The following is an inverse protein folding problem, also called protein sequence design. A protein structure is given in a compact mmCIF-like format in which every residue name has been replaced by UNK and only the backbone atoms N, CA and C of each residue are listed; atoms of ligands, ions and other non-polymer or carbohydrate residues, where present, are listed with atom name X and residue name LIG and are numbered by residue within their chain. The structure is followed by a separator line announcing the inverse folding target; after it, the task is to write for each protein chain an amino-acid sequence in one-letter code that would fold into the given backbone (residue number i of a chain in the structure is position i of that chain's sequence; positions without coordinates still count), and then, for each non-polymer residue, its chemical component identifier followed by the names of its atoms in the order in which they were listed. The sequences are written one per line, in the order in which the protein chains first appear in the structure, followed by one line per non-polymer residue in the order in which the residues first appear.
data_IF_936347960991
#
_entry.id   IF_936347960991
#
_cell.length_a   1.000
_cell.length_b   1.000
_cell.length_c   1.000
_cell.angle_alpha   90.00
_cell.angle_beta   90.00
_cell.angle_gamma   90.00
#
_symmetry.space_group_name_H-M   'P 1'
#
loop_
_entity.id
_entity.type
_entity.pdbx_description
1 polymer ?
#
# COMPACT_ATOMS: atom_id res chain seq x y z
N UNK A 1 -9.68 -2.01 -12.42
CA UNK A 1 -10.11 -0.89 -11.68
C UNK A 1 -9.01 -0.20 -10.99
N UNK A 2 -8.01 1.07 -12.11
CA UNK A 2 -7.48 1.96 -11.05
C UNK A 2 -7.40 2.53 -10.16
N UNK A 3 -6.51 2.69 -8.99
CA UNK A 3 -7.22 3.47 -7.84
C UNK A 3 -6.73 4.92 -8.64
N UNK A 4 -7.49 6.27 -7.96
CA UNK A 4 -7.78 7.19 -8.41
C UNK A 4 -6.96 8.07 -7.39
N UNK A 5 -6.46 9.46 -7.86
CA UNK A 5 -6.18 10.19 -7.18
C UNK A 5 -6.48 10.89 -5.54
N UNK A 6 -8.13 11.11 -5.44
CA UNK A 6 -8.78 10.98 -4.35
C UNK A 6 -9.19 9.47 -3.59
N UNK A 7 -8.92 8.76 -4.44
CA UNK A 7 -9.30 7.30 -3.39
C UNK A 7 -7.94 7.30 -1.75
N UNK A 8 -8.70 6.50 -0.89
CA UNK A 8 -8.03 6.68 0.22
C UNK A 8 -6.60 5.36 0.30
N UNK A 9 -5.95 5.59 0.27
CA UNK A 9 -4.44 5.05 -0.03
C UNK A 9 -4.34 4.43 1.60
N UNK A 10 -4.09 3.38 2.41
CA UNK A 10 -3.32 3.36 3.52
C UNK A 10 -1.60 2.65 3.23
N UNK A 11 -0.88 3.13 3.69
CA UNK A 11 0.34 2.07 3.81
C UNK A 11 0.45 1.88 4.99
N UNK A 12 0.82 0.62 5.46
CA UNK A 12 1.05 0.14 6.84
C UNK A 12 2.85 -0.50 6.94
N UNK A 13 3.07 0.40 7.80
CA UNK A 13 4.89 1.11 7.85
C UNK A 13 5.19 2.07 7.78
N UNK A 14 5.97 2.57 8.67
CA UNK A 14 6.80 3.76 8.24
C UNK A 14 8.22 4.14 8.13
N UNK A 15 8.74 3.02 7.38
CA UNK A 15 9.67 2.63 7.52
C UNK A 15 10.44 3.15 5.95
N UNK A 16 11.92 3.58 5.70
CA UNK A 16 12.26 3.89 4.51
C UNK A 16 11.31 3.96 3.40
N UNK A 17 10.67 2.66 2.87
CA UNK A 17 10.23 2.78 1.71
C UNK A 17 8.83 2.94 1.80
N UNK A 18 8.35 2.64 2.90
CA UNK A 18 6.38 3.29 3.21
C UNK A 18 6.75 5.10 3.16
N UNK A 19 7.69 5.47 3.94
CA UNK A 19 7.74 6.94 3.60
C UNK A 19 8.19 7.55 2.22
N UNK A 20 8.76 6.71 0.97
CA UNK A 20 9.21 7.36 -0.10
C UNK A 20 8.04 6.99 -0.84
N UNK A 21 7.38 5.68 -0.73
CA UNK A 21 5.79 5.95 -1.43
C UNK A 21 5.30 6.98 -0.98
N UNK A 22 4.77 6.87 0.59
CA UNK A 22 4.12 8.07 0.82
C UNK A 22 4.28 9.22 0.68
N UNK A 23 5.06 10.31 0.23
CA UNK A 23 5.99 11.13 0.13
C UNK A 23 5.68 11.54 -1.94
N UNK A 24 6.15 10.51 -2.64
CA UNK A 24 5.60 10.38 -4.18
C UNK A 24 4.52 10.51 -4.06
N UNK A 25 2.95 9.30 -3.38
CA UNK A 25 1.77 9.06 -3.93
C UNK A 25 1.78 11.33 -3.51
N UNK A 26 2.04 11.21 -2.72
CA UNK A 26 1.55 13.06 -2.54
C UNK A 26 1.71 14.22 -3.36
N UNK A 27 2.72 13.76 -3.85
CA UNK A 27 3.71 14.60 -5.43
C UNK A 27 3.52 14.21 -6.67
N UNK A 28 2.29 12.97 -6.54
CA UNK A 28 1.49 12.81 -7.63
C UNK A 28 0.33 13.19 -7.60
N UNK A 29 0.20 13.88 -6.72
CA UNK A 29 -1.42 14.46 -6.46
C UNK A 29 -2.63 13.68 -5.72
N UNK A 30 -2.16 12.53 -5.03
CA UNK A 30 -3.07 11.56 -4.34
C UNK A 30 -3.06 12.26 -3.06
N UNK A 31 -4.45 12.54 -2.85
CA UNK A 31 -4.27 13.57 -1.52
C UNK A 31 -4.76 13.09 0.04
N UNK A 32 -5.33 11.55 -0.37
CA UNK A 32 -5.36 10.79 0.70
C UNK A 32 -4.74 9.98 0.80
N UNK A 33 -3.51 10.44 1.35
CA UNK A 33 -2.46 8.87 1.52
C UNK A 33 -2.27 9.21 3.65
N UNK A 34 -2.43 7.79 4.10
CA UNK A 34 -2.29 7.71 5.11
C UNK A 34 -1.37 6.84 5.82
N UNK A 35 -0.54 6.75 6.90
CA UNK A 35 0.90 5.98 6.97
C UNK A 35 0.42 5.52 8.48
N UNK A 36 0.58 4.34 9.16
CA UNK A 36 0.22 3.59 9.90
C UNK A 36 1.39 2.92 10.20
N UNK A 37 1.92 3.15 11.59
CA UNK A 37 2.71 2.61 12.03
C UNK A 37 2.60 2.05 13.57
N UNK A 38 3.86 0.71 14.30
CA UNK A 38 3.31 0.16 15.55
C UNK A 38 4.05 0.73 16.52
N UNK A 39 4.86 1.91 15.94
CA UNK A 39 5.84 2.20 16.64
C UNK A 39 5.16 3.38 17.08
N UNK A 40 5.28 4.48 18.28
CA UNK A 40 5.20 5.79 19.01
C UNK A 40 6.20 6.66 17.93
N UNK A 41 6.96 6.48 17.64
CA UNK A 41 7.74 7.44 17.02
C UNK A 41 8.49 6.98 15.91
N UNK A 42 8.74 7.76 15.04
CA UNK A 42 9.36 7.62 13.74
C UNK A 42 11.08 7.65 13.81
N UNK A 43 11.78 6.62 13.62
CA UNK A 43 13.27 6.43 13.85
C UNK A 43 13.65 8.09 12.95
N UNK A 44 14.46 8.71 14.66
CA UNK A 44 15.30 10.06 14.56
C UNK A 44 16.56 9.71 13.50
N UNK A 45 16.91 10.52 12.49
CA UNK A 45 17.97 10.38 12.01
C UNK A 45 17.77 10.34 10.35
N UNK A 46 18.35 9.95 9.61
CA UNK A 46 18.38 9.53 7.88
C UNK A 46 16.87 9.88 7.20
N UNK A 47 15.72 9.77 7.75
CA UNK A 47 14.24 9.70 7.66
C UNK A 47 13.51 10.84 7.85
N UNK A 48 13.92 11.85 8.71
CA UNK A 48 13.74 12.89 9.48
C UNK A 48 12.92 13.58 8.89
N UNK A 49 13.93 13.69 7.25
CA UNK A 49 13.28 15.04 6.33
C UNK A 49 12.74 14.83 5.30
N UNK A 50 12.12 13.40 4.98
CA UNK A 50 11.43 12.64 4.51
C UNK A 50 10.33 12.49 4.96
N UNK A 51 10.17 12.26 6.32
CA UNK A 51 8.96 12.27 6.95
C UNK A 51 8.31 13.76 7.14
N UNK A 52 9.07 14.43 7.23
CA UNK A 52 9.18 15.51 7.19
C UNK A 52 8.20 16.62 5.63
N UNK A 53 8.99 15.82 4.91
CA UNK A 53 8.48 16.19 3.36
C UNK A 53 7.07 15.70 2.90
N UNK A 54 6.82 14.32 3.34
CA UNK A 54 5.54 13.50 3.42
C UNK A 54 4.45 14.31 4.23
N UNK A 55 5.00 14.98 5.16
CA UNK A 55 4.04 15.46 6.05
C UNK A 55 3.28 17.02 5.67
N UNK A 56 4.11 17.58 5.18
CA UNK A 56 4.05 19.46 4.43
C UNK A 56 3.55 19.09 3.05
N UNK A 57 3.56 17.71 2.31
CA UNK A 57 2.99 17.35 1.09
C UNK A 57 1.65 16.33 1.29
N UNK A 58 0.80 16.52 2.80
CA UNK A 58 -0.28 16.34 3.17
C UNK A 58 -0.93 14.73 3.27
N UNK A 59 0.72 14.11 3.70
CA UNK A 59 0.59 12.76 3.88
C UNK A 59 -0.16 12.72 5.89
N UNK A 60 -1.05 12.19 5.93
CA UNK A 60 -1.76 11.46 7.92
C UNK A 60 -0.96 10.86 8.27
N UNK A 61 -0.49 10.77 9.67
CA UNK A 61 0.60 9.45 10.31
C UNK A 61 -0.27 9.21 11.45
N UNK A 62 -0.41 7.75 11.30
CA UNK A 62 -0.91 7.35 12.55
C UNK A 62 0.27 6.25 13.53
N UNK A 63 0.65 7.22 14.54
CA UNK A 63 1.83 6.79 15.24
C UNK A 63 1.64 5.58 16.43
N UNK A 64 1.99 5.03 16.30
CA UNK A 64 1.26 3.87 17.82
C UNK A 64 -0.20 2.69 17.68
N UNK A 65 -0.63 2.95 16.02
CA UNK A 65 -1.33 2.30 15.32
C UNK A 65 -0.47 1.02 15.27
N UNK A 66 -0.99 -0.30 15.70
CA UNK A 66 -0.79 -1.46 15.56
C UNK A 66 -1.65 -2.08 14.48
N UNK A 67 -1.47 -2.35 13.21
CA UNK A 67 -2.85 -2.92 11.93
C UNK A 67 -2.57 -4.23 12.13
N UNK A 68 -3.77 -4.96 12.49
CA UNK A 68 -3.54 -6.49 13.27
C UNK A 68 -4.10 -7.29 11.79
N UNK A 69 -5.10 -6.62 10.99
CA UNK A 69 -6.12 -7.29 9.75
C UNK A 69 -6.22 -6.37 8.38
N UNK A 70 -6.50 -6.71 7.50
CA UNK A 70 -6.45 -6.10 6.14
C UNK A 70 -8.36 -7.01 6.17
N UNK A 71 -9.30 -6.21 6.38
CA UNK A 71 -10.51 -6.57 5.63
C UNK A 71 -10.78 -6.61 4.09
N UNK A 72 -11.63 -7.50 3.61
CA UNK A 72 -11.82 -7.60 2.26
C UNK A 72 -13.68 -7.64 2.13
N UNK A 73 -13.95 -7.21 1.18
CA UNK A 73 -14.99 -7.70 0.20
C UNK A 73 -15.08 -8.95 -0.84
N UNK A 74 -16.21 -9.63 -1.02
CA UNK A 74 -16.32 -10.70 -1.93
C UNK A 74 -16.41 -9.79 -3.35
N UNK A 75 -15.71 -10.10 -4.45
CA UNK A 75 -15.96 -9.56 -5.87
C UNK A 75 -16.15 -10.69 -7.00
N UNK A 76 -17.36 -11.01 -8.25
CA UNK A 76 -16.80 -11.29 -8.80
C UNK A 76 -15.72 -12.52 -9.40
N UNK A 77 -14.57 -11.19 -9.21
CA UNK A 77 -13.12 -11.88 -10.01
C UNK A 77 -12.08 -12.18 -8.51
N UNK A 78 -12.76 -12.47 -7.78
CA UNK A 78 -11.94 -13.19 -6.64
C UNK A 78 -12.51 -11.70 -5.29
N UNK A 79 -11.43 -10.94 -4.32
CA UNK A 79 -11.61 -9.95 -3.33
C UNK A 79 -11.27 -8.73 -3.10
N UNK A 80 -11.72 -7.68 -2.72
CA UNK A 80 -11.32 -6.09 -2.82
C UNK A 80 -10.90 -5.86 -1.78
N UNK A 81 -9.94 -5.59 -1.32
CA UNK A 81 -9.44 -4.68 0.14
C UNK A 81 -10.75 -3.84 0.24
N UNK A 82 -11.21 -3.53 1.67
CA UNK A 82 -12.30 -3.17 2.11
C UNK A 82 -11.62 -1.62 3.32
N UNK A 83 -10.37 -2.04 4.03
CA UNK A 83 -9.88 -1.27 4.76
C UNK A 83 -9.32 -1.63 5.78
N UNK A 84 -7.91 -1.90 6.78
CA UNK A 84 -7.42 -1.78 7.78
C UNK A 84 -8.01 -1.97 8.98
N UNK A 85 -7.66 -3.10 9.94
CA UNK A 85 -8.53 -3.08 10.88
C UNK A 85 -6.82 -2.77 12.16
N UNK A 86 -7.39 -1.85 12.76
CA UNK A 86 -6.45 -1.86 14.12
C UNK A 86 -6.10 -2.37 15.49
N UNK A 87 -5.28 -3.22 15.91
CA UNK A 87 -5.55 -3.54 17.47
C UNK A 87 -6.11 -2.96 18.36
N UNK A 88 -6.54 -1.60 18.56
CA UNK A 88 -7.45 -0.58 19.06
C UNK A 88 -8.89 -0.51 19.01
N UNK A 89 -9.24 -1.55 17.89
CA UNK A 89 -10.25 -1.84 17.17
C UNK A 89 -10.85 -0.38 16.54
N UNK A 90 -9.77 0.30 15.93
CA UNK A 90 -10.24 0.88 14.84
C UNK A 90 -10.17 0.41 13.58
N UNK A 91 -11.57 1.05 12.66
CA UNK A 91 -11.48 0.44 11.44
C UNK A 91 -10.77 1.66 10.19
N UNK A 92 -10.34 1.23 9.03
CA UNK A 92 -10.07 2.77 8.41
C UNK A 92 -10.29 2.19 7.09
N UNK A 93 -11.29 2.42 6.52
CA UNK A 93 -11.58 2.28 4.99
C UNK A 93 -10.44 2.54 3.95
N UNK A 94 -10.14 2.01 3.06
CA UNK A 94 -9.44 1.83 2.16
C UNK A 94 -9.68 1.33 0.77
N UNK A 95 -8.74 2.30 -0.64
CA UNK A 95 -9.25 1.64 -1.75
C UNK A 95 -8.05 1.09 -2.66
N UNK A 96 -7.02 1.34 -1.22
CA UNK A 96 -5.80 0.49 -1.35
C UNK A 96 -4.99 0.30 -0.09
N UNK A 97 -4.28 -0.56 -0.03
CA UNK A 97 -3.50 -1.07 1.10
C UNK A 97 -1.94 -1.29 0.18
N UNK A 98 -1.11 -0.17 1.00
CA UNK A 98 0.50 -0.97 0.76
C UNK A 98 1.15 -1.19 2.16
N UNK A 99 1.86 -2.83 1.83
CA UNK A 99 2.66 -3.12 3.41
C UNK A 99 4.00 -2.87 2.91
N UNK A 100 4.69 -2.47 4.16
CA UNK A 100 5.85 -2.54 4.20
C UNK A 100 6.56 -3.64 5.10
N UNK A 101 6.75 -5.19 4.27
CA UNK A 101 7.30 -5.81 4.66
C UNK A 101 8.04 -5.78 6.03
N UNK A 102 8.97 -5.28 5.89
CA UNK A 102 9.78 -4.46 7.60
C UNK A 102 9.20 -4.23 8.48
N UNK A 103 7.84 -4.12 8.54
CA UNK A 103 6.56 -3.29 9.38
C UNK A 103 6.46 -4.81 10.07
N UNK A 104 6.74 -5.85 9.36
CA UNK A 104 6.05 -7.25 10.03
C UNK A 104 7.19 -7.60 11.26
N UNK A 105 6.57 -7.45 12.37
CA UNK A 105 7.01 -8.11 13.61
C UNK A 105 6.84 -9.49 13.74
N UNK A 106 8.22 -10.22 13.38
CA UNK A 106 8.56 -11.96 13.64
C UNK A 106 7.72 -12.57 14.74
N UNK A 107 7.53 -11.67 15.47
CA UNK A 107 6.32 -12.11 16.81
C UNK A 107 4.92 -12.81 16.43
N UNK A 108 4.66 -13.65 16.57
CA UNK A 108 3.84 -14.64 16.59
C UNK A 108 2.78 -13.89 16.88
N UNK A 109 1.63 -13.02 16.17
CA UNK A 109 0.71 -12.79 16.14
C UNK A 109 -0.63 -14.03 17.11
N UNK A 110 0.04 -14.29 18.43
CA UNK A 110 -1.32 -15.07 19.50
C UNK A 110 -2.69 -15.12 19.10
N UNK A 111 -3.34 -13.30 18.81
CA UNK A 111 -5.10 -13.46 18.96
C UNK A 111 -4.88 -13.94 17.43
N UNK A 112 -4.35 -14.61 16.75
CA UNK A 112 -5.01 -15.75 15.74
C UNK A 112 -5.95 -16.48 16.10
N UNK A 113 -5.93 -16.80 17.51
CA UNK A 113 -7.20 -17.75 18.41
C UNK A 113 -8.32 -17.14 19.05
N UNK A 114 -8.31 -16.19 18.93
CA UNK A 114 -9.95 -15.77 19.63
C UNK A 114 -11.09 -15.45 18.74
N UNK A 115 -11.16 -14.68 17.64
CA UNK A 115 -12.18 -14.84 16.52
C UNK A 115 -12.34 -15.87 15.33
N UNK A 116 -13.37 -16.63 15.48
CA UNK A 116 -13.24 -17.75 14.13
C UNK A 116 -12.37 -16.75 13.00
N UNK A 117 -11.71 -17.42 12.05
CA UNK A 117 -11.23 -16.73 10.76
C UNK A 117 -12.64 -16.39 10.03
N UNK A 118 -12.62 -15.29 9.99
CA UNK A 118 -13.55 -14.56 9.17
C UNK A 118 -13.00 -14.21 7.71
N UNK A 119 -13.71 -15.28 6.94
CA UNK A 119 -12.85 -15.24 5.21
C UNK A 119 -12.29 -14.13 4.78
N UNK A 120 -12.96 -12.78 5.52
CA UNK A 120 -13.12 -11.43 4.77
C UNK A 120 -12.00 -10.92 5.82
N UNK A 121 -11.50 -11.39 6.52
CA UNK A 121 -10.57 -10.38 7.24
C UNK A 121 -9.18 -11.07 7.76
N UNK A 122 -7.80 -10.79 6.87
CA UNK A 122 -6.87 -12.03 6.99
C UNK A 122 -5.86 -11.10 7.30
N UNK A 123 -5.36 -11.86 8.51
CA UNK A 123 -4.16 -11.00 9.46
C UNK A 123 -2.96 -10.04 8.86
N UNK A 124 -2.26 -9.46 9.06
CA UNK A 124 -1.27 -8.72 8.49
C UNK A 124 -0.22 -9.75 8.67
N UNK A 125 -0.01 -10.07 9.70
CA UNK A 125 1.24 -11.91 9.87
C UNK A 125 0.85 -12.80 8.49
N UNK A 126 -0.22 -12.68 7.79
CA UNK A 126 -0.47 -13.58 6.02
C UNK A 126 0.64 -12.68 5.16
N UNK A 127 0.74 -11.50 5.23
CA UNK A 127 1.43 -10.64 4.49
C UNK A 127 2.99 -11.06 4.33
N UNK A 128 3.69 -12.09 4.18
CA UNK A 128 5.66 -11.93 4.16
C UNK A 128 5.58 -11.76 2.64
N UNK A 129 6.55 -11.22 2.32
CA UNK A 129 6.95 -10.92 1.25
C UNK A 129 7.93 -12.86 0.96
N UNK A 130 7.35 -13.76 0.21
CA UNK A 130 8.01 -14.52 -0.14
C UNK A 130 8.41 -14.68 -1.42
N UNK A 131 8.76 -13.76 -2.34
CA UNK A 131 9.50 -13.72 -3.33
C UNK A 131 10.85 -12.61 -3.34
N UNK A 132 11.97 -13.41 -2.88
CA UNK A 132 13.11 -12.46 -2.93
C UNK A 132 13.78 -11.86 -4.25
N UNK A 133 12.88 -11.61 -5.44
CA UNK A 133 13.03 -11.26 -6.70
C UNK A 133 12.37 -9.90 -6.88
N UNK A 134 11.40 -9.77 -6.23
CA UNK A 134 10.62 -8.42 -6.56
C UNK A 134 10.28 -7.47 -5.56
N UNK A 135 10.52 -6.43 -5.40
CA UNK A 135 10.26 -5.17 -4.81
C UNK A 135 8.92 -4.73 -4.64
N UNK A 136 8.21 -5.01 -5.30
CA UNK A 136 7.00 -4.19 -5.01
C UNK A 136 6.28 -5.34 -6.24
N UNK A 137 4.88 -6.39 -5.47
CA UNK A 137 4.03 -6.94 -5.81
C UNK A 137 2.36 -7.13 -5.25
N UNK A 138 1.81 -7.00 -6.74
CA UNK A 138 0.02 -7.16 -6.01
C UNK A 138 0.02 -8.43 -5.92
N UNK A 139 -0.43 -8.52 -4.33
CA UNK A 139 -1.08 -9.53 -3.47
C UNK A 139 -2.08 -10.35 -4.49
N UNK A 140 -1.86 -11.35 -4.91
CA UNK A 140 -3.07 -12.45 -6.41
C UNK A 140 -4.91 -12.30 -5.85
N UNK A 141 -5.26 -12.55 -6.48
CA UNK A 141 -6.99 -12.88 -6.09
C UNK A 141 -7.01 -11.00 -5.24
N UNK A 142 -6.46 -10.10 -5.12
CA UNK A 142 -6.94 -8.84 -3.93
C UNK A 142 -7.53 -7.95 -5.26
N UNK A 143 -7.46 -7.89 -6.25
CA UNK A 143 -8.39 -7.11 -7.51
C UNK A 143 -7.17 -5.97 -7.37
N UNK A 144 -5.66 -5.87 -7.10
CA UNK A 144 -4.43 -4.70 -7.45
C UNK A 144 -5.60 -4.13 -6.17
N UNK A 145 -5.69 -4.50 -5.36
CA UNK A 145 -5.49 -3.22 -4.25
C UNK A 145 -4.87 -3.63 -2.97
N UNK A 146 -4.45 -4.48 -3.28
CA UNK A 146 -2.87 -4.84 -1.78
C UNK A 146 -1.74 -4.99 -2.93
N UNK A 147 -1.21 -3.79 -2.61
CA UNK A 147 0.52 -4.18 -2.74
C UNK A 147 1.43 -4.63 -1.26
N UNK A 148 2.69 -5.28 -1.81
CA UNK A 148 3.63 -5.52 -0.93
C UNK A 148 4.95 -5.82 -1.05
N UNK A 149 5.66 -4.85 -0.34
CA UNK A 149 6.59 -4.10 -0.95
C UNK A 149 7.92 -4.71 0.03
N UNK A 150 9.07 -5.56 -0.47
CA UNK A 150 9.93 -6.42 -0.35
C UNK A 150 10.98 -5.56 0.47
N UNK A 151 11.78 -5.55 2.28
CA UNK A 151 12.51 -5.32 2.54
C UNK A 151 13.86 -5.86 2.54
N UNK A 152 13.75 -6.94 1.97
CA UNK A 152 14.78 -8.01 1.79
C UNK A 152 15.97 -8.24 1.40
N UNK A 153 16.06 -7.01 0.42
CA UNK A 153 17.39 -6.88 0.08
C UNK A 153 17.30 -5.44 -0.06
N UNK A 154 17.67 -4.70 0.24
CA UNK A 154 18.46 -3.11 0.03
C UNK A 154 19.91 -3.18 0.23
N UNK A 155 20.50 -2.77 -0.17
CA UNK A 155 22.04 -1.87 0.11
C UNK A 155 21.69 -0.63 -0.01
N UNK A 156 21.84 0.13 0.48
CA UNK A 156 21.05 1.58 0.84
C UNK A 156 21.11 2.43 -0.19
N UNK A 157 21.86 2.27 -1.42
CA UNK A 157 21.60 2.77 -2.82
C UNK A 157 20.42 2.77 -3.27
N UNK A 158 19.34 2.14 -3.10
CA UNK A 158 18.22 1.92 -4.08
C UNK A 158 16.80 2.74 -3.53
N UNK A 159 16.75 2.74 -2.64
CA UNK A 159 15.39 3.32 -1.47
C UNK A 159 15.05 3.97 -2.43
N UNK A 160 15.20 5.27 -3.67
CA UNK A 160 14.65 6.74 -4.18
C UNK A 160 13.95 5.89 -5.26
N UNK A 161 14.20 4.63 -5.79
CA UNK A 161 13.41 4.05 -6.86
C UNK A 161 12.22 3.41 -6.66
N UNK A 162 12.23 2.91 -5.13
CA UNK A 162 10.98 2.33 -5.01
C UNK A 162 9.67 3.13 -5.18
N UNK A 163 9.52 4.47 -4.56
CA UNK A 163 8.34 5.12 -4.80
C UNK A 163 8.24 5.30 -6.33
N UNK A 164 8.78 5.82 -6.97
CA UNK A 164 8.63 5.73 -8.76
C UNK A 164 7.55 4.68 -9.50
N UNK A 165 8.49 3.32 -8.84
CA UNK A 165 8.33 1.66 -9.30
C UNK A 165 6.64 1.94 -8.38
N UNK A 166 6.13 2.12 -7.69
CA UNK A 166 4.71 1.39 -7.34
C UNK A 166 3.86 2.80 -7.77
N UNK A 167 4.25 3.99 -7.91
CA UNK A 167 3.64 5.56 -8.60
C UNK A 167 3.27 4.68 -10.43
N UNK A 168 4.38 4.22 -10.58
CA UNK A 168 4.37 3.72 -11.82
C UNK A 168 3.44 2.25 -12.67
N UNK A 169 3.52 1.64 -11.65
CA UNK A 169 2.42 -0.01 -10.79
C UNK A 169 0.49 0.79 -11.06
N UNK A 170 1.21 1.63 -10.24
CA UNK A 170 -0.55 2.34 -10.37
C UNK A 170 -1.06 2.74 -11.15
N UNK A 171 -0.30 3.96 -11.73
CA UNK A 171 -0.69 4.76 -13.32
C UNK A 171 -0.76 3.39 -14.78
N UNK A 172 -0.03 2.37 -14.39
CA UNK A 172 0.03 1.10 -15.46
C UNK A 172 -1.00 0.45 -15.24
N UNK A 173 -1.58 0.34 -13.92
CA UNK A 173 -2.83 -0.19 -14.05
C UNK A 173 -4.01 0.52 -14.05
N UNK A 174 -4.05 1.83 -14.23
CA UNK A 174 -5.12 2.78 -14.23
C UNK A 174 -4.71 3.62 -15.70
N UNK A 175 -4.11 2.80 -16.83
CA UNK A 175 -3.86 3.15 -18.30
C UNK A 175 -4.45 2.30 -19.15
N UNK A 176 -5.24 1.18 -18.73
CA UNK A 176 -6.52 0.22 -19.83
C UNK A 176 -7.74 1.09 -19.63
N UNK A 177 -7.62 2.60 -19.85
CA UNK A 177 -8.82 2.98 -20.86
C UNK A 177 -8.26 4.20 -20.96
N UNK A 178 -7.79 4.32 -22.82
CA UNK A 178 -8.34 4.96 -23.69
C UNK A 178 -6.91 5.30 -24.85
N UNK A 179 -6.67 4.02 -25.50
CA UNK A 179 -6.26 4.53 -26.91
C UNK A 179 -7.39 4.13 -28.13
N UNK A 180 -8.54 5.26 -27.55
CA UNK A 180 -9.85 4.71 -28.72
C UNK A 180 -8.93 5.49 -30.45
N UNK A 181 -8.21 5.03 -31.00
CA UNK A 181 -8.27 5.52 -32.05
C UNK A 181 -9.24 5.63 -33.24
N UNK A 182 -9.56 6.94 -33.14
CA UNK A 182 -10.64 7.43 -34.12
C UNK A 182 -11.00 6.45 -35.33
N UNK A 183 -11.25 5.74 -35.84
CA UNK A 183 -11.93 5.22 -37.16
C UNK A 183 -11.63 6.35 -38.35
N UNK A 184 -10.65 6.24 -38.84
CA UNK A 184 -10.30 7.32 -40.26
C UNK A 184 -11.41 6.72 -41.27
N UNK A 185 -12.07 7.67 -41.47
CA UNK A 185 -13.08 7.05 -42.91
C UNK A 185 -12.29 6.95 -44.07
N UNK A 186 -12.56 6.20 -44.45
CA UNK A 186 -12.37 5.49 -46.30
C UNK A 186 -12.80 6.62 -47.22
N UNK A 187 -12.34 7.39 -47.86
CA UNK A 187 -12.74 7.84 -48.86
C UNK A 187 -11.43 8.05 -49.96
N UNK A 188 -12.24 6.33 -51.05
CA UNK A 188 -11.53 5.96 -52.37
C UNK A 188 -12.25 7.69 -52.63
N UNK A 189 -11.26 8.40 -53.49
CA UNK A 189 -11.22 8.90 -55.26
C UNK A 189 -10.52 9.34 -55.62
#
# INVERSE_FOLDING_TARGET
MGVSTSDSIVIVGAGAFGLSVALHLSLRGYTNVSVFTKDDYIPFGDLTNVYRAAQDAGVRFFLGQHVDQISYVSTLAGKKNAGIRTRNAGFYPSSLVIIDAGAGDTGTSEIGQLHAPDSLAIPLSCYTNTNPNSFVEYVPHTSSSVILLSGNLVQKSKISLVGPLVVDLLEATSGQQTAVIPPQPLSRL
#
